data_IF_649726956835
#
_entry.id   IF_649726956835
#
_cell.length_a   1.000
_cell.length_b   1.000
_cell.length_c   1.000
_cell.angle_alpha   90.00
_cell.angle_beta   90.00
_cell.angle_gamma   90.00
#
_symmetry.space_group_name_H-M   'P 1'
#
loop_
_entity.id
_entity.type
_entity.pdbx_description
1 polymer ?
#
# COMPACT_ATOMS: atom_id res chain seq x y z
N UNK A 1 1.90 -13.07 22.58
CA UNK A 1 0.58 -13.41 21.48
C UNK A 1 -0.22 -12.24 20.99
N UNK A 2 0.23 -11.33 20.09
CA UNK A 2 -0.35 -10.35 19.67
C UNK A 2 -1.53 -11.03 19.15
N UNK A 3 -2.59 -10.91 20.08
CA UNK A 3 -4.26 -11.33 19.28
C UNK A 3 -4.25 -10.37 17.72
N UNK A 4 -4.52 -8.99 18.35
CA UNK A 4 -5.62 -8.40 17.52
C UNK A 4 -4.39 -7.85 15.88
N UNK A 5 -3.29 -7.98 16.07
CA UNK A 5 -2.16 -8.04 14.89
C UNK A 5 -2.77 -8.51 14.04
N UNK A 6 -2.94 -8.56 12.57
CA UNK A 6 -3.43 -8.94 11.74
C UNK A 6 -1.97 -8.95 10.67
N UNK A 7 -1.40 -9.64 10.27
CA UNK A 7 -0.80 -9.64 8.81
C UNK A 7 0.58 -9.71 9.37
N UNK A 8 1.36 -9.87 10.88
CA UNK A 8 2.97 -10.14 11.05
C UNK A 8 3.63 -10.69 10.23
N UNK A 9 3.27 -11.78 9.08
CA UNK A 9 3.50 -12.77 8.44
C UNK A 9 2.89 -13.02 7.20
N UNK A 10 2.00 -11.65 7.18
CA UNK A 10 1.32 -11.49 5.90
C UNK A 10 1.88 -11.48 4.04
N UNK A 11 1.76 -12.61 3.60
CA UNK A 11 2.09 -12.36 2.21
C UNK A 11 0.52 -12.38 0.88
N UNK A 12 1.27 -11.51 0.25
CA UNK A 12 0.23 -10.52 -0.35
C UNK A 12 0.75 -10.95 -1.93
N UNK A 13 -0.36 -12.11 -3.46
CA UNK A 13 -0.29 -12.18 -4.35
C UNK A 13 -0.11 -10.56 -5.17
N UNK A 14 0.61 -10.26 -5.81
CA UNK A 14 0.66 -8.66 -7.03
C UNK A 14 -0.87 -8.53 -7.26
N UNK A 15 -1.09 -9.91 -7.82
CA UNK A 15 -2.59 -9.96 -8.62
C UNK A 15 -3.75 -9.71 -7.79
N UNK A 16 -3.37 -10.10 -6.23
CA UNK A 16 -4.87 -9.22 -5.43
C UNK A 16 -4.46 -7.90 -4.96
N UNK A 17 -3.74 -6.99 -5.40
CA UNK A 17 -3.42 -5.81 -5.10
C UNK A 17 -3.90 -5.15 -6.32
N UNK A 18 -5.14 -4.09 -5.50
CA UNK A 18 -6.05 -3.85 -6.31
C UNK A 18 -5.89 -2.11 -6.09
N UNK A 19 -5.69 -1.30 -5.08
CA UNK A 19 -4.97 -0.08 -5.35
C UNK A 19 -3.90 0.26 -4.64
N UNK A 20 -3.20 1.62 -4.32
CA UNK A 20 -1.74 1.35 -3.46
C UNK A 20 -2.27 3.35 -3.86
N UNK A 21 -2.45 3.43 -2.41
CA UNK A 21 -2.28 5.34 -1.36
C UNK A 21 -1.11 5.23 -1.07
N UNK A 22 -0.32 6.43 -1.22
CA UNK A 22 0.25 7.33 -0.71
C UNK A 22 -0.18 7.85 0.80
N UNK A 23 0.30 7.81 2.07
CA UNK A 23 -0.32 8.33 3.45
C UNK A 23 0.89 9.02 4.19
N UNK A 24 0.18 9.78 5.07
CA UNK A 24 1.41 10.18 5.71
C UNK A 24 1.20 9.79 7.20
N UNK A 25 2.05 9.49 7.80
CA UNK A 25 2.50 9.08 9.14
C UNK A 25 3.40 10.31 9.76
N UNK A 26 2.52 10.47 10.59
CA UNK A 26 3.19 11.79 11.88
C UNK A 26 3.46 12.66 11.16
N UNK A 27 2.22 13.33 10.22
CA UNK A 27 2.46 14.33 9.46
C UNK A 27 3.55 14.35 8.20
N UNK A 28 4.12 13.01 8.38
CA UNK A 28 5.23 12.60 7.12
C UNK A 28 4.82 11.88 6.30
N UNK A 29 4.72 12.12 4.92
CA UNK A 29 4.67 11.51 3.56
C UNK A 29 5.58 10.30 3.47
N UNK A 30 5.61 9.13 4.23
CA UNK A 30 6.08 8.41 4.59
C UNK A 30 5.69 7.40 4.79
N UNK A 31 4.63 7.24 4.62
CA UNK A 31 3.76 5.81 4.64
C UNK A 31 2.60 5.57 3.39
N UNK A 32 2.60 3.83 3.28
CA UNK A 32 2.04 3.50 2.11
C UNK A 32 0.91 2.18 2.16
N UNK A 33 -0.15 2.47 1.82
CA UNK A 33 -1.23 2.04 2.40
C UNK A 33 -2.04 1.32 0.80
N UNK A 34 -1.82 -0.20 0.92
CA UNK A 34 -1.94 -1.44 0.08
C UNK A 34 -3.74 -1.31 0.41
N UNK A 35 -4.41 -1.68 -1.08
CA UNK A 35 -5.63 -2.43 -0.81
C UNK A 35 -5.71 -3.65 -1.96
N UNK A 36 -6.29 -4.75 -0.79
CA UNK A 36 -6.27 -5.96 -1.58
C UNK A 36 -7.74 -6.49 -1.61
N UNK A 37 -7.71 -7.51 -2.88
CA UNK A 37 -9.12 -7.87 -3.30
C UNK A 37 -10.06 -8.19 -2.20
N UNK A 38 -9.44 -9.26 -1.52
CA UNK A 38 -10.48 -9.40 -0.08
C UNK A 38 -10.92 -8.25 0.68
N UNK A 39 -10.68 -6.87 0.22
CA UNK A 39 -11.34 -5.80 1.45
C UNK A 39 -10.44 -5.60 2.58
N UNK A 40 -9.26 -6.12 2.63
CA UNK A 40 -8.25 -5.92 3.98
C UNK A 40 -7.33 -4.68 3.31
N UNK A 41 -7.19 -3.81 3.95
CA UNK A 41 -5.54 -3.08 3.75
C UNK A 41 -4.46 -3.20 4.84
N UNK A 42 -3.37 -3.02 4.19
CA UNK A 42 -2.19 -3.15 5.08
C UNK A 42 -1.50 -1.45 4.99
N UNK A 43 -1.29 -1.00 6.14
CA UNK A 43 -0.06 0.33 5.85
C UNK A 43 1.23 -0.22 6.44
N UNK A 44 1.86 0.69 5.93
CA UNK A 44 3.99 0.48 6.25
C UNK A 44 4.18 1.88 6.12
N UNK A 45 4.90 1.76 7.50
CA UNK A 45 5.54 3.42 7.78
C UNK A 45 6.77 2.94 7.44
N UNK A 46 7.48 3.92 6.45
CA UNK A 46 9.02 3.78 6.42
C UNK A 46 9.94 4.82 6.72
N UNK A 47 10.74 4.82 7.03
CA UNK A 47 11.44 5.93 7.20
C UNK A 47 11.81 7.34 6.53
N UNK A 48 11.87 7.04 4.97
CA UNK A 48 11.79 8.50 4.42
C UNK A 48 10.93 8.07 3.35
N UNK A 49 10.56 9.65 2.54
CA UNK A 49 9.70 9.29 1.08
C UNK A 49 10.24 8.66 0.11
N UNK A 50 11.75 9.21 -0.02
CA UNK A 50 12.15 8.01 -1.00
C UNK A 50 12.29 6.92 -0.94
N UNK A 51 12.26 6.36 0.64
CA UNK A 51 11.87 4.48 0.24
C UNK A 51 10.69 4.01 -0.33
N UNK A 52 9.38 4.95 0.03
CA UNK A 52 8.37 4.61 -0.47
C UNK A 52 8.12 4.92 -1.68
N UNK A 53 8.69 6.28 -2.54
CA UNK A 53 8.80 6.04 -3.74
C UNK A 53 9.57 4.59 -4.78
N UNK A 54 11.17 4.64 -4.09
CA UNK A 54 11.50 3.00 -4.67
C UNK A 54 10.71 1.81 -4.50
N UNK A 55 9.77 1.87 -3.23
CA UNK A 55 8.79 0.44 -3.73
C UNK A 55 7.85 0.47 -4.32
N UNK A 56 6.82 1.70 -4.21
CA UNK A 56 5.75 2.67 -5.69
C UNK A 56 6.24 1.42 -6.47
N UNK A 57 7.92 2.01 -7.38
CA UNK A 57 8.56 1.58 -8.33
C UNK A 57 8.72 -0.06 -8.55
N UNK A 58 8.48 -0.55 -7.29
CA UNK A 58 8.27 -2.35 -7.78
C UNK A 58 7.56 -2.68 -7.42
N UNK A 59 6.21 -2.26 -7.30
CA UNK A 59 4.89 -2.15 -6.94
C UNK A 59 4.24 -2.55 -8.35
N UNK A 60 3.30 -3.45 -8.51
CA UNK A 60 2.43 -3.28 -9.71
C UNK A 60 1.69 -2.24 -9.77
N UNK A 61 1.51 -2.04 -11.31
CA UNK A 61 1.26 -0.66 -11.77
C UNK A 61 -0.70 -0.68 -11.52
N UNK A 62 -0.83 -0.75 -10.52
CA UNK A 62 -2.74 -0.86 -9.97
C UNK A 62 -2.85 1.00 -9.42
N UNK A 63 -2.27 1.75 -9.46
CA UNK A 63 -2.51 3.19 -8.46
C UNK A 63 -3.17 3.63 -7.77
N UNK A 64 -4.50 4.09 -8.30
CA UNK A 64 -5.84 4.29 -7.37
C UNK A 64 -6.58 3.36 -7.07
N UNK A 65 -6.41 2.33 -8.17
CA UNK A 65 -8.20 1.45 -8.83
C UNK A 65 -8.39 1.75 -9.50
N UNK A 66 -9.12 1.28 -10.33
CA UNK A 66 -10.07 1.63 -11.21
C UNK A 66 -11.06 1.73 -10.71
N UNK A 67 -11.57 1.66 -9.56
CA UNK A 67 -12.69 2.26 -9.08
C UNK A 67 -13.03 3.65 -8.67
N UNK A 68 -11.78 4.32 -8.65
CA UNK A 68 -11.91 5.67 -8.62
C UNK A 68 -11.69 6.71 -9.57
N UNK A 69 -11.71 6.34 -10.79
CA UNK A 69 -12.08 7.17 -12.14
C UNK A 69 -10.62 7.94 -12.39
N UNK A 70 -9.59 7.58 -11.66
CA UNK A 70 -8.74 8.25 -12.09
C UNK A 70 -7.59 7.25 -13.27
N UNK A 71 -6.41 8.10 -13.94
CA UNK A 71 -6.10 7.15 -14.39
C UNK A 71 -5.02 6.31 -14.00
N UNK A 72 -4.95 5.18 -14.10
CA UNK A 72 -4.38 4.44 -13.54
C UNK A 72 -3.22 4.49 -13.76
N UNK A 73 -2.11 5.03 -13.18
CA UNK A 73 -0.72 5.87 -13.47
C UNK A 73 -0.06 5.85 -12.58
N UNK A 74 1.42 6.04 -11.80
CA UNK A 74 2.48 5.28 -10.75
C UNK A 74 2.68 6.61 -10.03
#
# INVERSE_FOLDING_TARGET
>A
MFPYIDNIHGKWHFNEIRAIFSRRYLLQDKALEIFVSNRTSVMFAFIDRSIVKKVVNFLPRVGVGGRYGLPQQR
#
